data_IF_121474321155
#
_entry.id   IF_121474321155
#
_cell.length_a   1.000
_cell.length_b   1.000
_cell.length_c   1.000
_cell.angle_alpha   90.00
_cell.angle_beta   90.00
_cell.angle_gamma   90.00
#
_symmetry.space_group_name_H-M   'P 1'
#
loop_
_entity.id
_entity.type
_entity.pdbx_description
1 polymer ?
#
# COMPACT_ATOMS: atom_id res chain seq x y z
N UNK A 1 -51.34 32.34 -44.72
CA UNK A 1 -51.25 33.63 -45.35
C UNK A 1 -50.34 34.37 -44.05
N UNK A 2 -49.92 35.42 -43.96
CA UNK A 2 -50.00 36.79 -43.36
C UNK A 2 -50.20 36.92 -41.79
N UNK A 3 -49.81 37.24 -40.42
CA UNK A 3 -48.30 38.24 -40.69
C UNK A 3 -48.29 38.58 -38.61
N UNK A 4 -47.47 38.65 -38.84
CA UNK A 4 -47.02 39.90 -37.78
C UNK A 4 -47.71 40.78 -37.36
N UNK A 5 -48.52 41.36 -35.76
CA UNK A 5 -49.09 41.89 -35.45
C UNK A 5 -48.55 42.30 -33.42
N UNK A 6 -47.74 43.60 -33.43
CA UNK A 6 -47.20 44.00 -32.11
C UNK A 6 -48.18 43.88 -31.04
N UNK A 7 -48.59 44.06 -29.53
CA UNK A 7 -48.36 44.23 -28.54
C UNK A 7 -47.51 44.75 -27.67
N UNK A 8 -47.94 46.09 -26.99
CA UNK A 8 -46.90 47.11 -26.85
C UNK A 8 -47.26 47.63 -25.04
N UNK A 9 -46.71 47.08 -24.15
CA UNK A 9 -47.62 47.77 -23.05
C UNK A 9 -46.29 48.23 -22.19
N UNK A 10 -46.40 49.40 -21.56
CA UNK A 10 -46.11 50.50 -21.05
C UNK A 10 -44.74 50.42 -19.59
N UNK A 11 -43.80 51.43 -20.15
CA UNK A 11 -42.35 51.69 -18.57
C UNK A 11 -43.49 52.58 -17.51
N UNK A 12 -43.23 52.14 -16.75
CA UNK A 12 -43.26 52.82 -15.29
C UNK A 12 -42.32 52.54 -14.15
N UNK A 13 -41.10 53.84 -14.64
CA UNK A 13 -39.51 52.70 -13.69
C UNK A 13 -39.49 53.51 -12.51
N UNK A 14 -38.90 52.61 -11.59
CA UNK A 14 -38.33 53.26 -10.17
C UNK A 14 -36.66 53.15 -10.23
N UNK A 15 -35.58 53.91 -10.11
CA UNK A 15 -34.65 53.55 -10.23
C UNK A 15 -33.98 52.65 -8.68
N UNK A 16 -33.88 51.72 -8.64
CA UNK A 16 -33.33 50.59 -7.28
C UNK A 16 -31.47 50.41 -7.51
N UNK A 17 -31.12 51.28 -6.55
CA UNK A 17 -29.39 51.21 -7.00
C UNK A 17 -29.23 49.59 -6.08
N UNK A 18 -28.76 48.98 -7.26
CA UNK A 18 -28.21 47.48 -6.67
C UNK A 18 -26.59 47.92 -6.59
N UNK A 19 -26.26 47.64 -5.44
CA UNK A 19 -24.52 47.59 -4.96
C UNK A 19 -24.11 46.01 -5.26
N UNK A 20 -23.53 46.11 -6.48
CA UNK A 20 -22.62 44.91 -6.79
C UNK A 20 -21.09 44.74 -5.85
N UNK A 21 -22.28 44.16 -4.63
CA UNK A 21 -20.59 43.41 -3.54
C UNK A 21 -20.74 42.26 -4.13
N UNK A 22 -19.39 42.35 -5.07
CA UNK A 22 -18.91 40.46 -5.53
C UNK A 22 -18.22 40.42 -4.69
N UNK A 23 -18.02 39.57 -3.66
CA UNK A 23 -18.02 39.38 -2.75
C UNK A 23 -16.80 38.07 -3.48
N UNK A 24 -15.47 37.80 -3.85
CA UNK A 24 -14.79 36.83 -4.55
C UNK A 24 -14.37 35.99 -3.24
N UNK A 25 -15.25 35.50 -2.28
CA UNK A 25 -14.88 34.05 -1.64
C UNK A 25 -13.60 33.83 -2.71
N UNK A 26 -12.20 34.07 -1.30
CA UNK A 26 -11.15 33.50 -2.15
C UNK A 26 -11.28 31.81 -2.20
N UNK A 27 -11.45 31.08 -3.20
CA UNK A 27 -11.67 29.61 -2.38
C UNK A 27 -9.91 29.23 -2.05
N UNK A 28 -9.64 28.83 -1.02
CA UNK A 28 -9.24 28.23 -0.26
C UNK A 28 -8.83 27.08 -1.06
N UNK A 29 -7.23 27.04 -1.09
CA UNK A 29 -6.28 25.96 -1.98
C UNK A 29 -6.60 24.61 -1.39
N UNK A 30 -6.93 23.78 -1.85
CA UNK A 30 -7.17 22.36 -1.14
C UNK A 30 -5.84 21.96 -1.30
N UNK A 31 -5.35 21.25 0.18
CA UNK A 31 -4.50 20.92 0.63
C UNK A 31 -4.32 19.40 0.15
N UNK A 32 -2.92 19.14 -0.18
CA UNK A 32 -2.89 18.29 -1.31
C UNK A 32 -2.99 16.58 -1.14
N UNK A 33 -2.91 16.32 1.03
CA UNK A 33 -3.15 15.10 1.35
C UNK A 33 -4.50 15.27 0.87
N UNK A 34 -5.38 16.37 1.45
CA UNK A 34 -7.25 16.32 1.56
C UNK A 34 -7.38 16.01 -0.27
N UNK A 35 -6.69 16.51 -1.27
CA UNK A 35 -6.81 15.91 -2.64
C UNK A 35 -6.70 14.53 -3.14
N UNK A 36 -5.58 14.15 -2.59
CA UNK A 36 -5.35 12.92 -3.05
C UNK A 36 -6.87 11.81 -1.54
N UNK A 37 -6.45 11.90 -0.39
CA UNK A 37 -7.43 10.88 0.50
C UNK A 37 -9.18 11.65 -0.13
N UNK A 38 -9.23 11.94 -1.31
CA UNK A 38 -10.55 12.08 -1.52
C UNK A 38 -10.54 11.62 -2.94
N UNK A 39 -9.10 11.17 -4.16
CA UNK A 39 -9.11 10.23 -4.92
C UNK A 39 -9.23 8.94 -4.36
N UNK A 40 -8.49 9.01 -3.17
CA UNK A 40 -8.45 7.05 -2.67
C UNK A 40 -10.00 6.91 -2.00
N UNK A 41 -11.37 7.48 -2.12
CA UNK A 41 -12.00 7.21 -1.55
C UNK A 41 -13.76 7.35 -2.71
N UNK A 42 -13.52 8.14 -4.03
CA UNK A 42 -14.15 8.30 -4.87
C UNK A 42 -13.65 7.33 -6.09
N UNK A 43 -14.27 6.50 -6.55
CA UNK A 43 -13.54 6.00 -7.94
C UNK A 43 -14.16 6.86 -9.36
N UNK A 44 -14.66 7.51 -8.86
CA UNK A 44 -15.31 8.40 -10.14
C UNK A 44 -14.21 9.72 -9.96
N UNK A 45 -14.19 10.29 -9.31
CA UNK A 45 -13.18 11.54 -9.15
C UNK A 45 -11.47 10.81 -9.27
N UNK A 46 -11.54 9.18 -8.97
CA UNK A 46 -10.04 9.27 -9.22
C UNK A 46 -10.15 8.75 -11.17
N UNK A 47 -10.94 8.50 -11.47
CA UNK A 47 -11.16 7.96 -13.01
C UNK A 47 -11.04 9.16 -13.56
N UNK A 48 -11.60 10.57 -13.31
CA UNK A 48 -11.33 11.89 -13.73
C UNK A 48 -9.76 12.11 -13.76
N UNK A 49 -9.44 12.03 -12.80
CA UNK A 49 -8.20 12.58 -12.41
C UNK A 49 -7.21 11.44 -13.22
N UNK A 50 -7.25 10.67 -13.50
CA UNK A 50 -6.33 9.44 -13.97
C UNK A 50 -6.54 9.84 -15.93
N UNK A 51 -8.01 10.44 -16.21
CA UNK A 51 -8.22 10.69 -17.86
C UNK A 51 -7.91 12.15 -18.04
N UNK A 52 -7.62 12.88 -17.07
CA UNK A 52 -7.85 14.50 -17.33
C UNK A 52 -6.93 14.82 -15.83
N UNK A 53 -5.82 14.72 -15.83
CA UNK A 53 -5.31 14.93 -14.25
C UNK A 53 -5.31 16.62 -14.04
N UNK A 54 -5.18 17.50 -15.53
CA UNK A 54 -4.52 18.81 -15.24
C UNK A 54 -5.70 19.89 -15.01
N UNK A 55 -7.14 19.31 -15.49
CA UNK A 55 -8.41 19.74 -15.11
C UNK A 55 -8.90 19.67 -14.34
N UNK A 56 -8.68 18.36 -13.50
CA UNK A 56 -9.09 18.04 -12.18
C UNK A 56 -8.00 19.50 -11.08
N UNK A 57 -6.92 18.57 -11.37
CA UNK A 57 -6.06 19.33 -10.11
C UNK A 57 -6.34 20.84 -10.14
N UNK A 58 -6.65 21.69 -11.40
CA UNK A 58 -6.81 23.06 -12.00
C UNK A 58 -8.20 23.44 -10.94
N UNK A 59 -9.41 22.49 -10.84
CA UNK A 59 -11.09 22.53 -10.28
C UNK A 59 -10.49 22.16 -9.45
N UNK A 60 -9.82 21.75 -8.39
CA UNK A 60 -9.53 21.46 -7.18
C UNK A 60 -8.39 22.51 -6.62
N UNK A 61 -8.20 23.37 -7.52
CA UNK A 61 -7.41 24.85 -6.39
C UNK A 61 -6.23 24.25 -6.16
N UNK A 62 -5.54 23.44 -6.40
CA UNK A 62 -3.82 22.99 -5.74
C UNK A 62 -3.14 24.21 -6.37
N UNK A 63 -1.79 23.99 -5.36
CA UNK A 63 -0.94 24.73 -5.65
C UNK A 63 0.02 24.42 -6.93
N UNK A 64 1.00 26.05 -7.78
CA UNK A 64 1.43 25.18 -8.95
C UNK A 64 2.61 24.17 -8.26
N UNK A 65 3.02 24.73 -7.20
CA UNK A 65 3.68 23.62 -6.30
C UNK A 65 3.34 22.19 -6.23
N UNK A 66 2.58 21.85 -5.95
CA UNK A 66 1.94 20.74 -5.63
C UNK A 66 1.39 19.95 -7.27
N UNK A 67 0.82 20.43 -8.07
CA UNK A 67 0.44 20.34 -9.42
C UNK A 67 2.08 20.18 -9.62
N UNK A 68 3.25 20.52 -9.83
CA UNK A 68 4.36 20.40 -10.57
C UNK A 68 5.21 19.00 -9.92
N UNK A 69 5.06 19.08 -8.94
CA UNK A 69 5.25 17.50 -8.20
C UNK A 69 4.25 16.15 -8.68
N UNK A 70 2.97 16.64 -8.84
CA UNK A 70 2.15 15.49 -9.40
C UNK A 70 2.50 14.81 -10.51
N UNK A 71 2.69 16.24 -11.65
CA UNK A 71 3.19 16.54 -13.09
C UNK A 71 4.35 15.40 -13.20
N UNK A 72 5.46 15.35 -12.28
CA UNK A 72 7.03 15.05 -12.41
C UNK A 72 6.78 13.24 -12.31
N UNK A 73 5.61 12.66 -11.82
CA UNK A 73 5.85 11.47 -11.82
C UNK A 73 7.13 10.79 -10.82
N UNK A 74 7.60 11.79 -9.68
CA UNK A 74 8.98 11.30 -9.27
C UNK A 74 8.09 11.44 -7.47
N UNK A 75 7.97 10.07 -6.87
CA UNK A 75 7.90 9.90 -5.60
C UNK A 75 8.41 10.91 -4.50
N UNK A 76 9.92 11.39 -4.64
CA UNK A 76 10.70 12.21 -3.79
C UNK A 76 9.91 13.57 -3.56
N UNK A 77 9.24 14.22 -4.92
CA UNK A 77 8.53 15.39 -4.71
C UNK A 77 7.14 15.24 -4.28
N UNK A 78 6.42 14.50 -4.68
CA UNK A 78 5.04 14.52 -4.09
C UNK A 78 5.48 13.97 -2.72
N UNK A 79 6.33 12.85 -1.78
CA UNK A 79 6.63 12.98 -0.61
C UNK A 79 7.15 14.51 0.16
N UNK A 80 7.98 15.36 -0.77
CA UNK A 80 8.57 16.51 -0.01
C UNK A 80 7.14 17.75 -0.11
N UNK A 81 6.73 17.75 -0.84
CA UNK A 81 5.27 18.24 -0.83
C UNK A 81 4.13 18.20 0.16
N UNK A 82 3.55 16.76 0.41
CA UNK A 82 3.06 16.41 1.89
C UNK A 82 3.93 16.20 3.27
N UNK A 83 5.09 16.59 3.28
CA UNK A 83 6.11 16.83 4.10
C UNK A 83 5.74 18.62 4.25
N UNK A 84 5.52 19.19 3.18
CA UNK A 84 5.67 20.51 3.26
C UNK A 84 7.01 21.32 3.04
N UNK A 85 7.71 20.52 2.57
CA UNK A 85 8.91 21.07 1.87
C UNK A 85 9.15 22.04 0.97
N UNK A 86 9.92 23.13 0.45
CA UNK A 86 10.29 23.82 -0.67
C UNK A 86 10.99 23.20 -1.68
N UNK A 87 10.68 23.65 -2.76
CA UNK A 87 11.66 22.87 -4.12
C UNK A 87 13.04 23.19 -4.56
N UNK A 88 13.35 24.62 -3.68
CA UNK A 88 14.44 25.19 -3.81
C UNK A 88 15.61 24.75 -3.13
N UNK A 89 15.47 23.82 -2.48
CA UNK A 89 16.50 22.62 -1.90
C UNK A 89 17.00 21.37 -2.21
N UNK A 90 17.31 20.95 -3.27
CA UNK A 90 17.78 19.50 -3.54
C UNK A 90 19.18 19.54 -3.81
N UNK A 91 19.64 19.57 -3.10
CA UNK A 91 21.37 19.19 -2.96
C UNK A 91 21.75 17.80 -1.77
N UNK A 92 20.66 16.60 -2.24
CA UNK A 92 21.09 15.34 -1.20
C UNK A 92 19.41 15.32 0.40
N UNK A 93 18.52 14.68 -0.50
CA UNK A 93 17.22 14.17 0.41
C UNK A 93 16.82 12.97 -0.37
N UNK A 94 18.00 11.49 0.42
CA UNK A 94 17.20 10.58 0.00
C UNK A 94 16.80 9.62 0.76
N UNK A 95 16.26 9.83 1.68
CA UNK A 95 15.65 8.84 3.10
C UNK A 95 14.40 9.29 3.78
N UNK A 96 13.31 8.96 2.71
CA UNK A 96 11.86 8.90 3.58
C UNK A 96 11.16 7.82 3.61
N UNK A 97 10.12 7.61 3.84
CA UNK A 97 8.98 6.30 3.74
C UNK A 97 10.00 5.15 3.24
N UNK A 98 10.09 4.23 4.17
CA UNK A 98 10.60 3.01 4.21
C UNK A 98 9.84 1.62 5.43
N UNK A 99 9.35 0.84 5.08
CA UNK A 99 8.87 -0.28 5.87
C UNK A 99 8.40 -1.64 5.45
N UNK A 100 8.38 -2.81 6.20
CA UNK A 100 9.17 -3.94 7.02
C UNK A 100 8.36 -4.97 7.32
N UNK A 101 8.72 -6.34 7.52
CA UNK A 101 8.16 -8.07 7.85
C UNK A 101 9.00 -8.62 8.60
N UNK A 102 9.27 -9.72 9.57
CA UNK A 102 8.38 -11.00 8.64
C UNK A 102 7.58 -11.48 9.83
N UNK A 103 7.12 -12.54 9.92
CA UNK A 103 6.82 -14.27 10.29
C UNK A 103 5.58 -15.13 10.32
N UNK A 104 5.81 -16.07 9.89
CA UNK A 104 4.42 -17.32 9.29
C UNK A 104 3.54 -17.75 10.38
N UNK A 105 2.45 -17.91 9.99
CA UNK A 105 2.37 -19.14 11.42
C UNK A 105 0.43 -19.88 10.30
N UNK A 106 0.60 -21.11 10.31
CA UNK A 106 -0.35 -22.12 9.29
C UNK A 106 -1.60 -21.87 10.49
N UNK A 107 -3.00 -21.87 9.71
CA UNK A 107 -4.32 -22.39 10.19
C UNK A 107 -5.30 -21.93 8.94
N UNK A 108 -6.08 -22.50 8.73
CA UNK A 108 -7.28 -22.59 7.70
C UNK A 108 -8.35 -21.27 7.94
N UNK A 109 -8.19 -20.96 6.81
CA UNK A 109 -9.16 -19.61 6.79
C UNK A 109 -10.64 -20.08 7.19
N UNK A 110 -11.87 -18.94 7.58
CA UNK A 110 -12.88 -19.49 7.64
C UNK A 110 -13.24 -18.41 6.49
N UNK A 111 -14.42 -19.07 6.20
CA UNK A 111 -15.20 -18.15 5.20
C UNK A 111 -15.81 -16.94 5.77
N UNK A 112 -16.16 -15.98 5.20
CA UNK A 112 -16.73 -14.94 5.00
C UNK A 112 -18.04 -14.86 5.91
N UNK A 113 -18.85 -14.42 6.64
CA UNK A 113 -20.01 -14.45 7.10
C UNK A 113 -21.08 -14.55 5.89
N UNK A 114 -22.13 -14.98 5.38
CA UNK A 114 -22.93 -14.74 4.16
C UNK A 114 -23.93 -13.92 4.37
N UNK A 115 -23.89 -12.61 3.89
CA UNK A 115 -25.11 -11.55 3.63
C UNK A 115 -26.27 -12.23 4.16
N UNK A 116 -26.83 -11.68 5.11
CA UNK A 116 -27.94 -12.19 5.61
C UNK A 116 -28.45 -13.47 6.83
N UNK A 117 -27.12 -13.82 7.75
CA UNK A 117 -27.27 -14.92 7.99
C UNK A 117 -27.23 -14.23 9.19
N UNK A 118 -28.50 -14.08 10.56
CA UNK A 118 -28.68 -13.79 11.57
C UNK A 118 -27.49 -14.57 12.34
N UNK A 119 -26.87 -13.56 13.54
CA UNK A 119 -25.69 -14.22 14.08
C UNK A 119 -26.57 -15.31 14.91
N UNK A 120 -26.36 -16.33 14.81
CA UNK A 120 -27.17 -17.40 16.05
C UNK A 120 -26.12 -17.48 16.91
N UNK A 121 -27.05 -16.93 17.74
CA UNK A 121 -26.93 -16.94 19.52
C UNK A 121 -25.79 -18.12 19.98
N UNK A 122 -24.08 -18.22 20.30
CA UNK A 122 -23.72 -17.93 20.90
C UNK A 122 -23.32 -16.55 21.09
N UNK A 123 -23.15 -16.43 22.44
CA UNK A 123 -22.93 -14.78 23.03
C UNK A 123 -21.76 -14.23 22.81
N UNK A 124 -21.48 -14.09 21.66
CA UNK A 124 -20.48 -12.95 20.65
C UNK A 124 -20.30 -11.99 21.05
N UNK A 125 -18.76 -11.93 21.96
CA UNK A 125 -18.84 -10.85 22.72
C UNK A 125 -18.28 -9.68 22.25
N UNK A 126 -19.23 -8.51 22.66
CA UNK A 126 -19.43 -6.97 22.27
C UNK A 126 -18.30 -6.50 20.94
N UNK A 127 -17.22 -6.81 21.69
CA UNK A 127 -16.08 -6.28 20.46
C UNK A 127 -15.38 -7.69 19.56
N UNK A 128 -15.09 -6.91 18.27
CA UNK A 128 -14.71 -7.81 17.02
C UNK A 128 -13.53 -7.03 16.49
N UNK A 129 -12.86 -7.84 15.73
CA UNK A 129 -11.73 -7.21 14.93
C UNK A 129 -11.92 -7.48 13.99
N UNK A 130 -11.57 -6.65 12.73
CA UNK A 130 -11.19 -6.56 11.19
C UNK A 130 -10.04 -6.10 10.61
N UNK A 131 -9.52 -7.31 10.44
CA UNK A 131 -7.75 -6.60 9.49
C UNK A 131 -8.03 -6.18 8.16
N UNK A 132 -7.68 -4.93 8.02
CA UNK A 132 -7.54 -4.20 6.47
C UNK A 132 -6.50 -4.21 5.67
N UNK A 133 -6.47 -4.16 4.70
CA UNK A 133 -5.19 -3.65 3.41
C UNK A 133 -5.25 -2.40 3.05
N UNK A 134 -4.42 -1.31 2.75
CA UNK A 134 -4.74 -0.28 2.48
C UNK A 134 -4.23 -0.46 1.18
N UNK A 135 -3.59 -1.44 0.74
CA UNK A 135 -2.53 -1.35 -0.38
C UNK A 135 -1.18 -0.44 -0.58
N UNK A 136 -0.55 -0.81 -1.17
CA UNK A 136 0.95 -0.25 -1.35
C UNK A 136 0.63 1.41 -2.04
N UNK A 137 0.04 2.04 -2.50
CA UNK A 137 -0.56 3.09 -3.23
C UNK A 137 -1.93 2.82 -2.92
N UNK A 138 -2.52 3.77 -1.80
CA UNK A 138 -3.76 3.77 -1.25
C UNK A 138 -4.85 4.31 -2.47
N UNK A 139 -4.25 5.40 -3.23
CA UNK A 139 -5.06 5.92 -3.93
C UNK A 139 -5.39 4.74 -5.43
N UNK A 140 -6.32 4.18 -5.55
CA UNK A 140 -6.56 3.21 -6.12
C UNK A 140 -6.24 1.63 -5.74
N UNK A 141 -5.38 1.60 -4.67
CA UNK A 141 -5.20 -0.06 -4.05
C UNK A 141 -6.39 -0.30 -2.88
N UNK A 142 -6.97 0.98 -2.48
CA UNK A 142 -7.70 0.49 -1.57
C UNK A 142 -8.73 0.00 -1.75
N UNK A 143 -9.03 -1.36 -0.99
CA UNK A 143 -10.38 -2.33 -1.87
C UNK A 143 -11.83 -1.40 -1.14
N UNK A 144 -12.99 -1.21 -1.82
CA UNK A 144 -14.28 -0.90 -1.34
C UNK A 144 -14.53 -1.98 -0.42
N UNK A 145 -14.46 -2.85 0.32
CA UNK A 145 -14.60 -4.06 1.10
C UNK A 145 -13.73 -2.88 2.25
N UNK A 146 -12.48 -2.98 2.16
CA UNK A 146 -11.70 -2.56 2.91
C UNK A 146 -12.04 -0.93 4.01
N UNK A 147 -12.50 0.28 2.99
CA UNK A 147 -12.91 1.10 2.93
C UNK A 147 -14.33 1.58 3.94
N UNK A 148 -15.25 0.47 3.41
CA UNK A 148 -17.06 0.15 4.20
C UNK A 148 -16.61 -0.50 5.83
N UNK A 149 -15.21 -1.38 5.85
CA UNK A 149 -15.07 -1.63 7.23
C UNK A 149 -14.34 -0.78 7.78
N UNK A 150 -13.53 0.15 7.12
CA UNK A 150 -12.76 1.24 7.92
C UNK A 150 -13.93 2.39 8.68
N UNK A 151 -15.09 2.53 7.54
CA UNK A 151 -16.20 3.82 7.52
C UNK A 151 -16.95 3.25 8.88
N UNK A 152 -17.44 2.20 8.41
CA UNK A 152 -18.23 0.89 9.77
C UNK A 152 -17.75 0.92 11.16
N UNK A 153 -15.89 0.91 11.64
CA UNK A 153 -15.88 0.27 13.05
C UNK A 153 -15.70 1.69 14.25
N UNK A 154 -15.72 1.28 14.87
CA UNK A 154 -15.43 2.32 16.39
C UNK A 154 -14.59 3.23 16.52
N UNK A 155 -13.41 2.49 16.06
CA UNK A 155 -11.85 2.96 16.10
C UNK A 155 -11.12 2.41 14.82
N UNK A 156 -10.07 3.53 14.14
CA UNK A 156 -9.49 2.29 13.13
C UNK A 156 -7.40 2.39 13.86
N UNK A 157 -7.16 1.24 14.23
CA UNK A 157 -5.73 1.19 14.62
C UNK A 157 -4.99 0.76 13.25
N UNK A 158 -3.89 1.58 13.31
CA UNK A 158 -3.46 1.87 11.91
C UNK A 158 -1.51 1.60 11.69
N UNK A 159 -1.03 0.93 10.78
CA UNK A 159 0.02 1.10 10.66
C UNK A 159 0.86 1.24 9.12
N UNK A 160 0.62 2.32 8.81
CA UNK A 160 0.69 2.61 7.07
C UNK A 160 1.62 3.62 7.05
N UNK A 161 2.76 3.64 5.62
CA UNK A 161 3.79 4.02 5.67
C UNK A 161 3.45 5.44 4.52
N UNK A 162 2.55 5.54 4.34
CA UNK A 162 1.63 6.38 3.08
C UNK A 162 1.24 7.47 3.79
N UNK A 163 1.32 9.09 3.37
CA UNK A 163 1.14 9.93 4.26
C UNK A 163 -0.52 10.52 3.27
N UNK A 164 -1.04 9.80 2.16
CA UNK A 164 -1.94 10.17 1.95
C UNK A 164 -3.03 8.78 2.45
N UNK A 165 -2.88 7.57 3.39
CA UNK A 165 -3.53 6.76 4.41
C UNK A 165 -3.60 7.22 5.35
N UNK A 166 -2.37 8.14 6.35
CA UNK A 166 -2.56 8.48 7.36
C UNK A 166 -4.06 9.47 6.93
N UNK A 167 -3.49 10.34 6.08
CA UNK A 167 -4.74 11.49 6.07
C UNK A 167 -6.03 11.44 6.02
N UNK A 168 -6.76 10.56 5.11
CA UNK A 168 -7.62 9.40 4.50
C UNK A 168 -8.26 8.61 6.20
N UNK A 169 -7.09 8.16 6.35
CA UNK A 169 -7.31 7.18 7.89
C UNK A 169 -7.84 8.22 9.34
N UNK A 170 -7.35 9.36 9.13
CA UNK A 170 -7.88 11.02 9.97
C UNK A 170 -8.76 11.51 9.81
N UNK A 171 -9.17 11.47 8.40
CA UNK A 171 -10.46 12.00 8.25
C UNK A 171 -11.81 11.37 7.80
N UNK A 172 -11.32 9.38 8.05
CA UNK A 172 -12.72 9.06 7.95
C UNK A 172 -13.07 8.34 9.69
N UNK A 173 -12.19 9.04 10.15
CA UNK A 173 -12.22 8.72 11.67
C UNK A 173 -11.87 9.46 12.81
N UNK A 174 -12.32 10.50 12.80
CA UNK A 174 -11.23 11.88 13.29
C UNK A 174 -11.52 11.53 15.07
N UNK A 175 -10.10 11.46 15.88
CA UNK A 175 -10.36 11.59 17.54
C UNK A 175 -10.56 10.26 17.59
N UNK A 176 -10.63 9.01 16.79
CA UNK A 176 -10.53 7.70 16.73
C UNK A 176 -9.73 7.02 15.96
N UNK A 177 -8.79 7.19 15.36
CA UNK A 177 -7.78 6.90 14.74
C UNK A 177 -6.36 6.87 15.71
N UNK A 178 -5.82 5.59 15.92
CA UNK A 178 -4.34 5.73 16.50
C UNK A 178 -3.48 4.85 15.56
N UNK A 179 -2.31 5.57 15.54
CA UNK A 179 -0.98 4.88 15.23
C UNK A 179 -0.57 4.03 15.74
N UNK A 180 -0.04 3.12 15.51
CA UNK A 180 0.98 1.59 15.78
C UNK A 180 2.52 2.31 15.05
N UNK A 181 2.69 3.19 14.56
CA UNK A 181 3.83 3.97 14.17
C UNK A 181 4.68 4.08 15.38
N UNK A 182 4.32 4.33 16.60
CA UNK A 182 4.69 4.39 17.60
C UNK A 182 5.33 3.64 18.46
N UNK A 183 4.93 2.59 18.49
CA UNK A 183 5.49 1.41 19.40
C UNK A 183 7.06 1.10 18.70
N UNK A 184 7.34 1.35 17.93
CA UNK A 184 8.65 1.35 17.52
C UNK A 184 9.70 2.27 18.19
N UNK A 185 10.70 1.80 18.30
CA UNK A 185 12.50 2.61 18.71
C UNK A 185 13.21 2.50 18.06
N UNK A 186 14.19 3.29 18.58
CA UNK A 186 15.60 3.36 17.55
C UNK A 186 16.39 1.76 18.15
N UNK A 187 16.69 0.76 17.64
CA UNK A 187 17.77 -0.35 18.38
C UNK A 187 16.76 -1.59 18.87
N UNK A 188 15.22 -0.95 18.94
CA UNK A 188 14.68 -2.03 19.76
C UNK A 188 14.22 -3.20 18.80
N UNK A 189 13.78 -4.63 19.63
CA UNK A 189 13.84 -5.48 18.74
C UNK A 189 12.37 -5.74 18.20
N UNK A 190 12.04 -5.65 16.65
CA UNK A 190 11.02 -5.66 15.89
C UNK A 190 9.76 -6.57 16.72
N UNK A 191 10.15 -7.68 17.17
CA UNK A 191 9.05 -8.89 18.16
C UNK A 191 8.78 -8.16 19.13
N UNK A 192 9.57 -6.96 19.83
CA UNK A 192 8.53 -6.17 20.82
C UNK A 192 7.61 -5.19 20.89
N UNK A 193 7.93 -4.53 19.75
CA UNK A 193 6.94 -3.56 19.22
C UNK A 193 6.05 -4.35 18.19
N UNK A 194 5.81 -5.43 18.09
CA UNK A 194 4.57 -6.51 17.15
C UNK A 194 3.99 -6.46 19.10
N UNK A 195 4.50 -7.48 19.58
CA UNK A 195 3.56 -7.53 20.89
C UNK A 195 2.88 -6.69 21.21
N UNK A 196 3.39 -5.33 21.77
CA UNK A 196 2.91 -4.06 22.40
C UNK A 196 1.43 -3.59 21.29
N UNK A 197 1.71 -3.76 20.16
CA UNK A 197 1.01 -3.46 19.14
C UNK A 197 -0.41 -4.72 18.87
N UNK A 198 0.20 -6.12 19.13
CA UNK A 198 -1.12 -7.27 19.15
C UNK A 198 -2.26 -6.62 20.36
N UNK A 199 -0.93 -6.37 21.96
CA UNK A 199 -1.77 -5.96 23.20
C UNK A 199 -2.47 -4.88 23.30
N UNK A 200 -1.79 -3.46 22.38
CA UNK A 200 -2.93 -2.50 22.09
C UNK A 200 -4.35 -2.75 21.37
N UNK A 201 -3.84 -2.93 20.33
CA UNK A 201 -5.51 -3.75 19.12
C UNK A 201 -6.53 -4.67 20.44
N UNK A 202 -5.93 -5.64 21.07
CA UNK A 202 -6.52 -6.67 22.28
C UNK A 202 -7.43 -5.66 22.64
N UNK A 203 -6.31 -4.78 23.80
CA UNK A 203 -7.03 -4.05 24.50
C UNK A 203 -8.67 -3.27 24.35
N UNK A 204 -8.53 -2.82 23.15
CA UNK A 204 -9.61 -2.28 22.44
C UNK A 204 -10.79 -3.13 22.08
N UNK A 205 -10.47 -4.16 21.17
CA UNK A 205 -11.40 -5.42 21.53
C UNK A 205 -12.44 -6.14 22.55
N UNK A 206 -11.24 -6.24 23.78
CA UNK A 206 -11.52 -6.86 25.12
C UNK A 206 -12.87 -5.76 25.52
N UNK A 207 -12.43 -4.15 25.65
CA UNK A 207 -13.22 -2.86 25.69
C UNK A 207 -14.87 -2.71 24.92
N UNK A 208 -14.80 -4.00 24.04
CA UNK A 208 -16.20 -4.05 23.29
C UNK A 208 -15.86 -2.86 22.25
N UNK A 209 -15.31 -2.59 21.50
CA UNK A 209 -14.96 -1.87 20.36
C UNK A 209 -15.05 -2.58 19.64
N UNK A 210 -15.58 -2.27 18.29
CA UNK A 210 -15.19 -2.88 16.89
C UNK A 210 -13.96 -2.24 16.38
N UNK A 211 -12.70 -3.03 16.14
CA UNK A 211 -11.54 -2.65 15.87
C UNK A 211 -11.35 -2.72 14.15
N UNK A 212 -10.82 -1.49 13.07
CA UNK A 212 -10.52 -1.53 12.30
C UNK A 212 -9.13 -1.46 12.12
N UNK A 213 -8.36 -2.78 11.99
CA UNK A 213 -7.09 -2.59 12.00
C UNK A 213 -6.36 -2.54 10.53
N UNK A 214 -6.27 -1.64 10.42
CA UNK A 214 -5.20 -1.08 8.54
C UNK A 214 -4.03 -0.73 8.50
N UNK A 215 -3.12 -1.90 7.98
CA UNK A 215 -2.07 -2.17 7.49
C UNK A 215 -1.99 -1.60 5.70
N UNK A 216 -0.66 -1.21 5.68
CA UNK A 216 -0.57 -1.22 3.87
C UNK A 216 0.05 -2.37 3.54
N UNK A 217 -0.24 -2.29 2.30
CA UNK A 217 0.04 -3.41 1.55
C UNK A 217 -0.82 -4.27 1.65
N UNK A 218 -0.96 -5.63 1.56
CA UNK A 218 -1.98 -7.07 1.91
C UNK A 218 -1.64 -7.31 3.10
N UNK A 219 -2.68 -7.24 4.04
CA UNK A 219 -2.45 -7.45 5.94
C UNK A 219 -1.52 -8.73 6.55
N UNK A 220 -2.36 -9.77 5.50
CA UNK A 220 -1.21 -11.30 5.76
C UNK A 220 0.00 -11.69 5.08
N UNK A 221 0.30 -10.57 4.03
CA UNK A 221 1.73 -10.91 3.36
C UNK A 221 2.43 -10.06 3.89
N UNK A 222 3.57 -10.75 4.29
CA UNK A 222 4.73 -10.04 4.98
C UNK A 222 4.55 -8.83 6.16
N UNK A 223 3.73 -9.50 7.22
CA UNK A 223 3.03 -8.88 8.34
C UNK A 223 2.70 -9.45 9.24
N UNK A 224 3.39 -9.87 10.15
CA UNK A 224 3.34 -10.31 11.44
C UNK A 224 2.09 -10.30 12.15
N UNK A 225 2.28 -8.09 12.89
CA UNK A 225 1.33 -8.65 13.77
C UNK A 225 -0.31 -8.74 13.53
N UNK A 226 -0.82 -8.57 12.15
CA UNK A 226 -2.71 -8.78 11.87
C UNK A 226 -2.53 -10.56 12.05
N UNK A 227 -1.88 -10.86 11.74
CA UNK A 227 -1.95 -12.16 11.98
C UNK A 227 -2.37 -13.26 13.03
N UNK A 228 -1.02 -12.35 14.35
CA UNK A 228 -1.40 -12.77 15.69
C UNK A 228 -2.49 -11.96 16.41
N UNK A 229 -2.93 -10.81 16.13
CA UNK A 229 -3.73 -10.54 16.48
C UNK A 229 -5.43 -11.04 16.27
N UNK A 230 -5.35 -11.36 14.64
CA UNK A 230 -6.58 -12.17 14.91
C UNK A 230 -6.49 -13.66 15.56
N UNK A 231 -5.10 -14.27 15.70
CA UNK A 231 -5.51 -15.53 16.30
C UNK A 231 -6.00 -15.64 17.83
N UNK A 232 -5.03 -14.70 18.30
CA UNK A 232 -5.61 -14.16 19.73
C UNK A 232 -7.05 -13.91 20.07
N UNK A 233 -7.69 -12.78 19.05
CA UNK A 233 -8.76 -12.73 19.21
C UNK A 233 -9.98 -13.64 19.38
N UNK A 234 -9.56 -14.74 18.44
CA UNK A 234 -10.37 -15.93 18.19
C UNK A 234 -9.86 -16.56 19.41
N UNK A 235 -9.34 -16.85 19.78
CA UNK A 235 -8.58 -18.06 20.98
C UNK A 235 -9.64 -17.33 22.60
N UNK A 236 -9.88 -15.86 22.51
CA UNK A 236 -10.45 -14.82 23.55
C UNK A 236 -12.03 -15.35 23.42
N UNK A 237 -12.31 -15.63 22.12
CA UNK A 237 -13.76 -15.83 21.41
C UNK A 237 -14.36 -14.27 20.90
N UNK A 238 -13.47 -13.57 20.84
CA UNK A 238 -14.06 -12.10 19.45
C UNK A 238 -13.45 -12.64 18.31
N UNK A 239 -15.04 -12.14 18.06
CA UNK A 239 -15.15 -12.18 15.76
C UNK A 239 -13.93 -11.95 15.77
N UNK A 240 -13.26 -12.26 14.61
CA UNK A 240 -12.16 -11.55 14.01
C UNK A 240 -11.75 -12.19 12.65
N UNK A 241 -11.97 -11.40 11.61
CA UNK A 241 -11.34 -11.62 10.19
C UNK A 241 -10.37 -10.47 9.15
N UNK A 242 -9.60 -11.57 8.21
CA UNK A 242 -8.78 -11.02 7.80
C UNK A 242 -9.40 -10.44 6.17
N UNK A 243 -9.66 -9.13 5.57
CA UNK A 243 -9.73 -8.84 4.15
C UNK A 243 -8.31 -8.80 3.48
N UNK A 244 -8.74 -9.42 2.32
CA UNK A 244 -7.47 -8.78 1.24
C UNK A 244 -6.90 -7.46 0.80
N UNK A 245 -6.10 -7.45 0.28
CA UNK A 245 -5.28 -6.19 -0.27
C UNK A 245 -4.61 -5.62 -1.35
N UNK A 246 -3.67 -5.34 -2.22
CA UNK A 246 -2.85 -5.17 -3.20
C UNK A 246 -1.34 -5.15 -1.92
N UNK A 247 -0.80 -6.19 -2.79
CA UNK A 247 0.69 -6.77 -1.98
C UNK A 247 2.07 -6.14 -3.18
N UNK A 248 2.99 -5.79 -3.17
CA UNK A 248 4.36 -5.48 -3.22
C UNK A 248 4.15 -6.64 -4.90
N UNK A 249 4.26 -7.71 -4.48
CA UNK A 249 4.09 -8.63 -5.35
C UNK A 249 3.23 -8.89 -6.15
N UNK A 250 1.72 -8.35 -5.88
CA UNK A 250 0.95 -7.72 -7.03
C UNK A 250 1.19 -6.65 -7.83
N UNK A 251 1.70 -5.59 -7.06
CA UNK A 251 2.13 -4.40 -8.18
C UNK A 251 3.41 -5.13 -9.18
N UNK A 252 4.07 -5.91 -8.46
CA UNK A 252 5.28 -6.12 -9.33
C UNK A 252 5.31 -7.00 -10.51
N UNK A 253 4.62 -8.24 -10.55
CA UNK A 253 3.89 -8.44 -11.17
C UNK A 253 2.89 -7.65 -12.77
N UNK A 254 2.42 -6.76 -11.90
CA UNK A 254 2.02 -5.99 -13.49
C UNK A 254 2.82 -5.09 -13.25
N UNK A 255 4.16 -4.14 -12.48
CA UNK A 255 4.76 -3.40 -13.00
C UNK A 255 5.62 -3.69 -14.15
N UNK A 256 6.36 -5.58 -13.39
CA UNK A 256 7.19 -5.83 -14.63
C UNK A 256 6.77 -6.92 -15.77
N UNK A 257 5.25 -6.57 -16.13
CA UNK A 257 4.66 -7.81 -17.13
C UNK A 257 5.31 -8.96 -16.54
N UNK A 258 5.10 -10.01 -15.35
CA UNK A 258 5.20 -11.22 -15.50
C UNK A 258 4.25 -12.07 -14.96
N UNK A 259 4.15 -12.89 -15.18
CA UNK A 259 2.78 -13.72 -14.78
C UNK A 259 3.19 -15.04 -13.63
N UNK A 260 3.07 -15.59 -12.59
CA UNK A 260 3.69 -16.51 -11.33
C UNK A 260 3.25 -18.02 -12.34
N UNK A 261 2.46 -18.42 -13.15
CA UNK A 261 2.01 -19.45 -13.68
C UNK A 261 3.18 -20.48 -14.17
N UNK A 262 4.48 -20.26 -14.02
CA UNK A 262 5.63 -20.60 -15.06
C UNK A 262 5.96 -21.71 -13.13
N UNK A 263 5.33 -21.34 -12.20
CA UNK A 263 5.66 -21.35 -10.50
C UNK A 263 6.85 -19.73 -10.40
N UNK A 264 6.26 -19.34 -9.42
CA UNK A 264 6.62 -18.71 -8.23
C UNK A 264 7.00 -18.97 -6.84
N UNK A 265 8.59 -18.53 -6.47
CA UNK A 265 9.20 -18.54 -5.44
C UNK A 265 9.18 -17.70 -4.86
N UNK A 266 8.52 -17.02 -3.40
CA UNK A 266 8.26 -15.96 -2.89
C UNK A 266 9.13 -16.22 -1.24
N UNK A 267 10.31 -15.73 -0.58
CA UNK A 267 10.70 -15.66 0.21
C UNK A 267 11.42 -14.23 1.21
N UNK A 268 11.45 -14.05 2.53
CA UNK A 268 11.94 -13.38 2.99
C UNK A 268 13.33 -13.45 3.30
N UNK A 269 14.46 -12.91 2.58
CA UNK A 269 15.48 -12.77 2.43
C UNK A 269 16.62 -13.40 3.44
N UNK A 270 16.54 -12.85 4.82
CA UNK A 270 17.17 -13.31 5.58
C UNK A 270 16.85 -14.99 6.10
N UNK A 271 15.38 -14.98 6.12
CA UNK A 271 14.66 -16.57 6.51
C UNK A 271 15.39 -17.71 5.24
N UNK A 272 15.35 -17.07 3.54
CA UNK A 272 16.25 -17.76 2.47
C UNK A 272 17.44 -17.91 2.87
N UNK A 273 18.30 -17.30 3.51
CA UNK A 273 19.73 -17.25 3.93
C UNK A 273 20.12 -18.76 4.99
N UNK A 274 19.19 -18.57 6.19
CA UNK A 274 19.15 -19.27 7.31
C UNK A 274 18.68 -20.35 7.38
N UNK A 275 17.29 -20.39 6.50
CA UNK A 275 16.85 -22.04 6.41
C UNK A 275 16.97 -23.03 5.25
N UNK A 276 18.08 -22.64 4.99
CA UNK A 276 18.34 -24.20 3.71
C UNK A 276 17.34 -24.01 2.19
N UNK A 277 16.73 -22.63 2.11
CA UNK A 277 15.44 -23.43 1.23
C UNK A 277 16.35 -23.98 0.16
N UNK A 278 15.48 -24.92 -0.65
CA UNK A 278 15.57 -25.56 -1.65
C UNK A 278 14.67 -24.23 -2.85
N UNK A 279 15.97 -24.05 -4.27
CA UNK A 279 15.98 -23.34 -5.38
C UNK A 279 15.89 -23.78 -6.31
N UNK A 280 14.53 -23.72 -7.14
CA UNK A 280 14.57 -23.96 -8.31
C UNK A 280 14.75 -22.83 -9.36
N UNK A 281 15.75 -22.70 -10.14
CA UNK A 281 16.21 -22.13 -10.96
C UNK A 281 15.59 -21.73 -12.28
N UNK A 282 14.63 -22.55 -12.59
CA UNK A 282 13.58 -22.71 -13.48
C UNK A 282 11.88 -22.11 -13.45
N UNK A 283 12.01 -22.06 -12.02
CA UNK A 283 10.72 -21.12 -11.32
C UNK A 283 11.61 -19.53 -11.13
N UNK A 284 10.23 -18.39 -11.16
CA UNK A 284 10.79 -17.29 -10.63
C UNK A 284 11.00 -17.42 -9.26
N UNK A 285 11.78 -16.20 -9.13
CA UNK A 285 11.99 -16.03 -7.30
C UNK A 285 12.18 -15.03 -7.13
N UNK A 286 11.17 -14.64 -5.51
CA UNK A 286 10.55 -13.07 -5.33
C UNK A 286 11.62 -13.13 -4.14
N UNK A 287 12.62 -12.44 -3.52
CA UNK A 287 13.33 -12.00 -2.29
C UNK A 287 12.68 -10.75 -1.66
N UNK A 288 12.01 -10.60 -0.55
CA UNK A 288 11.47 -9.31 -0.02
C UNK A 288 12.68 -9.42 1.13
N UNK A 289 12.62 -7.85 1.47
CA UNK A 289 13.55 -7.31 2.67
C UNK A 289 15.10 -7.43 2.20
N UNK A 290 15.49 -7.34 1.20
CA UNK A 290 16.46 -7.41 0.82
C UNK A 290 17.60 -6.12 1.59
N UNK A 291 17.01 -5.20 1.74
CA UNK A 291 17.46 -3.73 2.62
C UNK A 291 17.09 -3.80 3.35
N UNK A 292 16.81 -4.71 4.19
CA UNK A 292 16.76 -4.87 5.79
C UNK A 292 17.58 -6.45 6.13
N UNK A 293 18.43 -6.90 5.37
CA UNK A 293 18.35 -8.42 5.46
C UNK A 293 19.55 -8.58 6.64
N UNK A 294 18.96 -9.31 7.47
CA UNK A 294 19.89 -9.96 9.05
C UNK A 294 19.76 -9.34 10.02
N UNK A 295 18.85 -8.09 9.65
CA UNK A 295 18.55 -7.19 11.32
C UNK A 295 17.28 -7.76 11.72
N UNK A 296 17.20 -7.84 13.04
CA UNK A 296 15.93 -7.68 14.30
C UNK A 296 14.89 -6.86 14.93
N UNK A 297 16.31 -5.93 14.46
CA UNK A 297 15.80 -4.16 15.00
C UNK A 297 15.42 -3.19 14.61
N UNK A 298 15.01 -2.44 14.98
CA UNK A 298 14.40 -1.18 14.22
C UNK A 298 15.33 -0.51 14.10
N UNK A 299 15.77 0.61 12.90
CA UNK A 299 16.55 1.61 12.26
C UNK A 299 15.56 2.67 11.81
N UNK A 300 15.72 3.64 12.33
CA UNK A 300 15.39 4.79 11.43
C UNK A 300 16.54 4.89 10.40
N UNK A 301 17.70 5.38 10.20
CA UNK A 301 18.38 5.78 9.10
C UNK A 301 19.09 4.83 8.13
N UNK A 302 17.94 3.81 8.15
CA UNK A 302 18.73 2.45 7.30
C UNK A 302 19.24 1.56 8.00
N UNK A 303 19.68 0.60 7.38
CA UNK A 303 20.39 -1.08 7.64
C UNK A 303 22.01 -0.88 7.14
N UNK A 304 22.95 -1.48 8.14
CA UNK A 304 24.16 -2.20 7.95
C UNK A 304 24.03 -3.15 6.19
N UNK A 305 23.76 -3.12 5.75
CA UNK A 305 24.36 -4.71 4.28
C UNK A 305 25.62 -5.36 4.16
N UNK A 306 26.15 -5.09 5.63
CA UNK A 306 27.54 -5.84 5.41
C UNK A 306 27.00 -7.57 4.84
N UNK A 307 25.90 -8.09 4.90
CA UNK A 307 25.73 -9.78 4.60
C UNK A 307 24.83 -9.68 3.58
N UNK A 308 24.75 -8.54 2.72
CA UNK A 308 24.51 -8.75 1.10
C UNK A 308 25.31 -9.50 0.08
N UNK A 309 26.39 -9.59 0.97
CA UNK A 309 27.59 -10.36 0.01
C UNK A 309 27.45 -12.32 0.43
N UNK A 310 26.98 -12.52 0.98
CA UNK A 310 25.95 -13.99 1.63
C UNK A 310 25.18 -14.22 0.54
N UNK A 311 23.77 -13.08 0.42
CA UNK A 311 23.15 -13.19 -0.24
C UNK A 311 23.62 -13.40 -1.89
N UNK A 312 23.82 -12.86 -2.10
CA UNK A 312 24.94 -12.89 -3.28
C UNK A 312 25.49 -14.20 -3.46
N UNK A 313 26.28 -14.71 -2.91
CA UNK A 313 26.99 -15.62 -3.07
C UNK A 313 26.20 -17.12 -2.93
N UNK A 314 25.15 -17.41 -2.13
CA UNK A 314 24.20 -18.08 -2.42
C UNK A 314 23.21 -18.20 -4.02
N UNK A 315 23.10 -16.89 -4.11
CA UNK A 315 22.38 -16.87 -5.50
C UNK A 315 23.60 -17.20 -6.63
N UNK A 316 24.70 -16.80 -6.90
CA UNK A 316 25.48 -17.61 -7.95
C UNK A 316 26.01 -19.27 -7.80
N UNK A 317 25.63 -19.61 -6.88
CA UNK A 317 25.37 -20.66 -6.67
C UNK A 317 24.41 -21.45 -7.57
N UNK A 318 23.11 -20.87 -8.12
CA UNK A 318 22.19 -21.61 -8.91
C UNK A 318 21.96 -20.14 -10.01
N UNK A 319 22.51 -18.83 -10.20
CA UNK A 319 21.98 -18.17 -11.52
C UNK A 319 23.57 -17.75 -11.62
N UNK A 320 23.91 -17.80 -12.92
CA UNK A 320 25.55 -16.98 -13.65
C UNK A 320 25.44 -15.56 -13.06
N UNK A 321 26.76 -15.22 -12.94
CA UNK A 321 26.91 -13.45 -12.56
C UNK A 321 26.45 -12.52 -13.48
N UNK A 322 26.17 -13.23 -14.74
CA UNK A 322 25.70 -12.27 -15.47
C UNK A 322 23.98 -12.61 -15.85
N UNK A 323 23.55 -13.35 -14.72
CA UNK A 323 21.97 -12.99 -14.78
C UNK A 323 21.19 -11.67 -14.95
N UNK A 324 20.31 -11.52 -15.55
CA UNK A 324 19.82 -10.06 -15.39
C UNK A 324 18.94 -10.38 -13.72
N UNK A 325 18.95 -9.28 -12.93
CA UNK A 325 17.86 -9.20 -11.93
C UNK A 325 17.08 -7.78 -11.80
N UNK A 326 16.16 -7.91 -11.49
CA UNK A 326 15.93 -6.64 -10.73
C UNK A 326 15.35 -6.02 -9.38
N UNK A 327 15.87 -5.19 -8.98
CA UNK A 327 15.41 -4.48 -7.56
C UNK A 327 13.95 -3.56 -8.20
N UNK A 328 13.39 -4.00 -7.31
CA UNK A 328 11.88 -3.67 -7.48
C UNK A 328 11.33 -2.68 -6.10
N UNK A 329 11.04 -1.47 -6.33
CA UNK A 329 10.24 -0.51 -5.67
C UNK A 329 9.03 -0.08 -5.93
N UNK A 330 7.46 -0.36 -5.39
CA UNK A 330 6.42 -0.13 -6.14
C UNK A 330 5.75 1.45 -6.07
N UNK A 331 5.59 2.06 -6.61
CA UNK A 331 5.10 3.74 -6.04
C UNK A 331 3.74 4.08 -5.38
N UNK A 332 4.39 4.69 -4.43
CA UNK A 332 3.50 4.88 -3.48
C UNK A 332 2.66 5.96 -3.78
N UNK A 333 2.77 6.92 -4.76
CA UNK A 333 1.79 7.93 -4.83
C UNK A 333 1.08 7.69 -6.72
N UNK A 334 -0.07 7.74 -6.95
CA UNK A 334 -0.64 8.34 -8.36
C UNK A 334 0.02 9.04 -9.22
N UNK A 335 -0.02 8.41 -10.25
CA UNK A 335 1.15 9.28 -11.50
C UNK A 335 2.34 9.13 -11.36
N UNK A 336 2.86 8.40 -10.55
CA UNK A 336 3.91 7.72 -10.33
C UNK A 336 5.06 6.61 -10.81
N UNK A 337 5.92 6.31 -11.73
CA UNK A 337 6.46 5.28 -12.19
C UNK A 337 7.23 4.72 -10.94
N UNK A 338 7.13 3.12 -11.09
CA UNK A 338 7.89 1.93 -10.24
C UNK A 338 9.04 2.21 -10.32
N UNK A 339 9.81 2.05 -8.94
CA UNK A 339 11.68 2.01 -9.72
C UNK A 339 12.24 0.42 -10.21
N UNK A 340 12.61 0.53 -11.26
CA UNK A 340 12.71 -0.63 -11.47
C UNK A 340 14.62 -0.64 -12.17
N UNK A 341 15.44 -1.25 -11.06
CA UNK A 341 16.55 -1.48 -11.38
C UNK A 341 16.88 -2.70 -12.00
N UNK A 342 17.28 -2.83 -13.27
CA UNK A 342 17.61 -3.81 -14.02
C UNK A 342 19.02 -3.92 -14.14
N UNK A 343 19.88 -5.07 -13.36
CA UNK A 343 21.19 -5.21 -13.31
C UNK A 343 21.71 -6.45 -13.70
N UNK A 344 23.51 -7.15 -13.49
CA UNK A 344 23.69 -8.27 -13.58
C UNK A 344 24.13 -8.70 -11.66
N UNK A 345 23.05 -10.27 -11.60
CA UNK A 345 23.61 -10.43 -10.66
C UNK A 345 24.80 -9.98 -9.68
N UNK A 346 26.17 -10.16 -10.65
CA UNK A 346 26.86 -9.99 -9.86
C UNK A 346 27.02 -8.32 -9.42
N UNK A 347 26.47 -7.60 -9.60
CA UNK A 347 26.29 -6.40 -9.55
C UNK A 347 25.52 -5.56 -8.04
N UNK A 348 24.49 -6.70 -7.34
CA UNK A 348 23.67 -6.43 -6.25
C UNK A 348 24.31 -5.83 -5.47
N UNK A 349 25.08 -5.85 -5.26
CA UNK A 349 26.05 -5.28 -4.15
C UNK A 349 26.90 -3.74 -4.50
N UNK A 350 26.40 -3.45 -5.42
CA UNK A 350 26.54 -2.38 -5.70
C UNK A 350 25.52 -1.08 -5.93
N UNK A 351 24.63 -1.64 -5.62
CA UNK A 351 23.42 -0.55 -6.11
C UNK A 351 22.24 -0.35 -4.54
N UNK A 352 22.10 0.88 -4.20
CA UNK A 352 21.76 1.23 -2.91
C UNK A 352 20.21 0.77 -2.90
N UNK A 353 19.75 0.00 -1.92
CA UNK A 353 19.15 -0.48 -1.74
C UNK A 353 17.91 -0.21 -0.30
N UNK A 354 16.99 -0.61 -0.29
CA UNK A 354 16.14 0.19 0.88
C UNK A 354 14.73 -0.71 1.84
N UNK A 355 14.56 -0.24 2.67
CA UNK A 355 13.80 -1.07 3.42
C UNK A 355 12.32 -1.67 2.58
N UNK A 356 11.96 -1.30 1.23
CA UNK A 356 11.33 -1.28 0.25
C UNK A 356 11.65 -2.32 -1.09
N UNK A 357 12.63 -2.03 -1.14
CA UNK A 357 13.24 -3.17 -2.37
C UNK A 357 13.45 -4.79 -1.87
N UNK A 358 12.80 -4.80 -3.23
CA UNK A 358 12.37 -6.50 -3.52
C UNK A 358 13.26 -6.96 -4.37
N UNK A 359 13.39 -8.15 -4.68
CA UNK A 359 14.30 -8.45 -5.83
C UNK A 359 13.62 -9.87 -6.21
N UNK A 360 13.83 -9.86 -7.73
CA UNK A 360 12.71 -10.07 -8.46
C UNK A 360 14.00 -10.97 -9.28
N UNK A 361 13.87 -12.36 -9.91
CA UNK A 361 15.09 -13.11 -10.63
C UNK A 361 14.07 -14.04 -11.32
N UNK A 362 14.24 -13.58 -12.55
CA UNK A 362 13.47 -14.51 -14.03
C UNK A 362 14.33 -16.23 -13.83
N UNK A 363 13.34 -16.82 -14.29
CA UNK A 363 13.80 -18.29 -14.49
C UNK A 363 15.54 -18.37 -15.53
N UNK A 364 16.25 -18.48 -14.36
CA UNK A 364 17.97 -19.43 -15.20
C UNK A 364 17.65 -19.53 -16.91
N UNK A 365 16.60 -20.74 -16.41
CA UNK A 365 16.78 -22.36 -17.36
C UNK A 365 15.14 -22.47 -17.84
N UNK A 366 14.63 -23.07 -18.93
CA UNK A 366 13.38 -23.80 -18.92
C UNK A 366 13.29 -24.78 -18.04
N UNK A 367 11.65 -24.77 -17.07
CA UNK A 367 11.64 -25.91 -16.80
C UNK A 367 11.81 -27.19 -17.85
N UNK A 368 11.94 -28.53 -16.77
CA UNK A 368 12.51 -29.84 -17.67
C UNK A 368 11.37 -30.82 -17.84
N UNK A 369 10.26 -30.52 -18.80
CA UNK A 369 9.47 -31.59 -18.74
C UNK A 369 10.13 -33.13 -18.14
N UNK A 370 8.90 -33.83 -17.37
CA UNK A 370 8.48 -35.41 -17.26
C UNK A 370 8.22 -35.47 -18.23
N UNK A 371 9.44 -36.64 -19.12
CA UNK A 371 8.75 -37.09 -20.36
C UNK A 371 8.30 -38.51 -20.53
N UNK A 372 8.09 -39.05 -19.35
CA UNK A 372 7.13 -39.61 -18.71
C UNK A 372 5.49 -39.67 -18.55
N UNK A 373 5.28 -38.17 -17.86
CA UNK A 373 4.11 -37.80 -18.16
C UNK A 373 3.71 -37.10 -19.14
N UNK A 374 4.25 -36.26 -20.01
CA UNK A 374 4.40 -35.74 -21.28
C UNK A 374 3.17 -36.13 -21.93
N UNK A 375 3.24 -37.51 -22.08
CA UNK A 375 2.22 -37.97 -23.18
C UNK A 375 0.63 -38.22 -23.01
N UNK A 376 0.75 -38.27 -21.74
CA UNK A 376 -0.66 -38.06 -20.81
C UNK A 376 -1.63 -37.12 -20.94
N UNK A 377 -0.46 -35.39 -20.91
CA UNK A 377 -1.17 -34.04 -21.29
C UNK A 377 -1.29 -34.20 -22.23
N UNK A 378 -3.13 -33.53 -22.41
CA UNK A 378 -3.24 -33.63 -24.15
C UNK A 378 -2.84 -32.05 -24.78
N UNK A 379 -1.99 -32.48 -26.30
CA UNK A 379 -1.38 -31.34 -26.99
C UNK A 379 -2.35 -30.58 -28.01
N UNK A 380 -3.58 -30.72 -27.45
CA UNK A 380 -4.46 -29.61 -27.66
C UNK A 380 -4.97 -28.39 -27.06
N UNK A 381 -4.15 -27.57 -27.07
CA UNK A 381 -4.34 -26.43 -26.61
C UNK A 381 -4.39 -25.22 -28.14
#
# INVERSE_FOLDING_TARGET
>A
MTTDVKGKTMTTGVKGKTKATGAKGKTKATDLKEFLSNLATDPWKLGEFLHAPEPVMSAANLSEADKTALRSGVSGMVAARLAGVSLDQEAGVSAAVRRVSTAAISGAAPVLPPVGCGMTNEANKAGALVIVGTGIRTVGQLTMEALAWMQRADEIIHLVADPVAEALIAGLKPGKEFTLQGFYSEGKPRAESYNEMIEFILSRVRAGVLVCGAFYGHPGVFAYPPHESIRRARAEGYAAWMLPGISVEDCLFADLGVDPIGGCQSYEATDFLINRRILDPSSQLILWQIGVLGHWTYRRSGYDLRSLPILLHKLLEHYPPTHEIVVYEAPIFPGCAPAITRIALAQLASVPLSGASTLYLPPARAANPDYRVLPYVPTNC
#
